data_IF_039597078402
#
_entry.id   IF_039597078402
#
_cell.length_a   1.000
_cell.length_b   1.000
_cell.length_c   1.000
_cell.angle_alpha   90.00
_cell.angle_beta   90.00
_cell.angle_gamma   90.00
#
_symmetry.space_group_name_H-M   'P 1'
#
loop_
_entity.id
_entity.type
_entity.pdbx_description
1 polymer ?
#
# COMPACT_ATOMS: atom_id res chain seq x y z
N UNK A 1 3.85 9.13 -18.63
CA UNK A 1 3.62 7.72 -17.85
C UNK A 1 3.57 7.54 -16.66
N UNK A 2 4.49 7.55 -16.29
CA UNK A 2 4.89 7.77 -14.47
C UNK A 2 3.44 8.56 -13.53
N UNK A 3 3.50 9.70 -14.22
CA UNK A 3 1.90 10.36 -13.58
C UNK A 3 1.06 9.80 -13.70
N UNK A 4 0.23 8.92 -14.70
CA UNK A 4 -0.75 8.44 -15.03
C UNK A 4 -1.10 7.25 -13.55
N UNK A 5 0.34 6.17 -13.93
CA UNK A 5 0.17 5.05 -12.62
C UNK A 5 0.11 5.72 -11.33
N UNK A 6 1.01 6.87 -10.86
CA UNK A 6 0.75 7.31 -9.27
C UNK A 6 -0.58 8.08 -9.12
N UNK A 7 -1.38 8.43 -10.29
CA UNK A 7 -2.78 9.12 -10.05
C UNK A 7 -3.85 8.25 -9.66
N UNK A 8 -3.63 7.01 -10.73
CA UNK A 8 -4.29 5.78 -10.52
C UNK A 8 -4.58 5.11 -9.30
N UNK A 9 -3.09 4.74 -8.76
CA UNK A 9 -2.86 4.20 -7.60
C UNK A 9 -3.52 5.12 -6.48
N UNK A 10 -3.73 6.38 -6.58
CA UNK A 10 -3.85 7.45 -5.15
C UNK A 10 -5.95 6.90 -5.34
N UNK A 11 -6.35 7.11 -6.63
CA UNK A 11 -7.80 7.10 -6.61
C UNK A 11 -8.09 5.56 -5.91
N UNK A 12 -7.51 4.34 -6.12
CA UNK A 12 -7.41 3.02 -5.27
C UNK A 12 -7.81 3.53 -4.26
N UNK A 13 -6.84 4.06 -3.68
CA UNK A 13 -5.75 4.13 -2.43
C UNK A 13 -7.28 4.48 -1.31
N UNK A 14 -7.58 5.98 -2.21
CA UNK A 14 -8.68 6.88 -1.66
C UNK A 14 -9.88 5.93 -1.82
N UNK A 15 -10.49 5.43 -2.43
CA UNK A 15 -11.94 4.35 -2.67
C UNK A 15 -12.02 3.69 -1.32
N UNK A 16 -10.58 2.79 -1.07
CA UNK A 16 -10.29 1.78 -0.12
C UNK A 16 -10.79 1.89 1.36
N UNK A 17 -10.10 3.99 1.18
CA UNK A 17 -10.03 4.73 2.52
C UNK A 17 -11.39 5.12 3.05
N UNK A 18 -12.49 4.97 1.40
CA UNK A 18 -14.18 5.26 2.16
C UNK A 18 -14.86 4.29 1.89
N UNK A 19 -14.07 3.29 1.71
CA UNK A 19 -15.08 1.82 1.99
C UNK A 19 -14.72 1.37 3.18
N UNK A 20 -13.48 1.83 3.97
CA UNK A 20 -13.34 1.35 4.64
C UNK A 20 -14.18 2.27 6.15
N UNK A 21 -13.98 3.71 6.10
CA UNK A 21 -14.69 4.41 6.76
C UNK A 21 -16.23 4.05 6.79
N UNK A 22 -17.00 3.75 5.41
CA UNK A 22 -17.90 3.38 5.55
C UNK A 22 -18.55 2.25 6.47
N UNK A 23 -17.58 1.19 6.31
CA UNK A 23 -17.92 0.24 7.22
C UNK A 23 -17.37 0.08 8.65
N UNK A 24 -16.35 0.85 9.08
CA UNK A 24 -16.13 1.36 10.21
C UNK A 24 -17.47 2.44 11.19
N UNK A 25 -17.80 2.62 10.30
CA UNK A 25 -19.31 3.44 10.89
C UNK A 25 -20.66 2.88 11.20
N UNK A 26 -20.22 2.03 10.07
CA UNK A 26 -21.89 0.83 9.71
C UNK A 26 -21.83 -0.14 10.78
N UNK A 27 -20.58 -0.75 11.49
CA UNK A 27 -20.11 -1.61 11.97
C UNK A 27 -19.80 -0.92 13.68
N UNK A 28 -19.96 0.15 13.71
CA UNK A 28 -19.64 0.96 14.95
C UNK A 28 -18.70 0.62 15.29
N UNK A 29 -17.20 0.22 15.01
CA UNK A 29 -16.18 -0.38 15.58
C UNK A 29 -15.35 -0.22 14.44
N UNK A 30 -13.86 0.59 15.18
CA UNK A 30 -12.96 0.59 14.45
C UNK A 30 -12.40 -1.08 13.94
N UNK A 31 -12.09 -0.92 12.29
CA UNK A 31 -11.23 -1.91 11.75
C UNK A 31 -9.61 -2.02 11.14
N UNK A 32 -8.98 -2.01 12.07
CA UNK A 32 -7.63 -1.80 12.45
C UNK A 32 -6.94 -2.33 11.69
N UNK A 33 -7.06 -3.84 11.04
CA UNK A 33 -6.49 -4.78 10.59
C UNK A 33 -6.40 -4.57 9.24
N UNK A 34 -7.65 -4.10 8.94
CA UNK A 34 -7.80 -3.59 7.53
C UNK A 34 -6.83 -2.01 7.32
N UNK A 35 -7.01 -1.10 8.42
CA UNK A 35 -6.57 0.05 8.55
C UNK A 35 -5.20 -0.23 8.07
N UNK A 36 -4.51 -1.58 9.42
CA UNK A 36 -2.82 -1.79 8.83
C UNK A 36 -2.73 -1.64 7.70
N UNK A 37 -3.38 -2.48 6.63
CA UNK A 37 -3.17 -2.89 5.10
C UNK A 37 -3.21 -1.75 4.38
N UNK A 38 -3.88 -0.47 4.46
CA UNK A 38 -3.82 0.23 3.85
C UNK A 38 -2.63 1.41 4.28
N UNK A 39 -1.86 1.33 5.14
CA UNK A 39 -0.49 2.63 5.98
C UNK A 39 0.61 1.25 6.03
N UNK A 40 0.52 0.69 5.73
CA UNK A 40 1.84 -0.35 5.38
C UNK A 40 2.62 0.08 3.97
N UNK A 41 3.88 0.01 3.91
CA UNK A 41 5.26 0.19 3.47
C UNK A 41 5.98 -0.95 2.88
N UNK A 42 5.96 -1.21 1.40
CA UNK A 42 6.81 -2.15 1.48
C UNK A 42 8.77 -2.25 1.98
N UNK A 43 8.50 -1.50 2.76
CA UNK A 43 10.51 -1.37 2.93
C UNK A 43 10.37 -1.22 4.70
N UNK A 44 10.96 -2.31 5.31
CA UNK A 44 11.48 -2.53 6.66
C UNK A 44 11.88 -1.60 7.51
N UNK A 45 11.37 -0.81 8.73
CA UNK A 45 12.02 0.33 9.46
C UNK A 45 13.41 0.47 9.56
N UNK A 46 14.55 -0.62 9.83
CA UNK A 46 15.67 -0.74 9.89
C UNK A 46 16.61 -0.97 8.15
N UNK A 47 15.58 -1.10 7.64
CA UNK A 47 16.39 -1.15 5.74
C UNK A 47 16.19 0.69 5.46
N UNK A 48 14.99 1.67 5.87
CA UNK A 48 14.81 2.54 5.92
C UNK A 48 16.02 3.79 6.16
N UNK A 49 16.57 3.10 7.49
CA UNK A 49 17.51 3.99 8.28
C UNK A 49 19.22 3.70 7.94
N UNK A 50 18.96 2.43 6.93
CA UNK A 50 20.53 1.86 6.59
C UNK A 50 21.14 2.59 5.15
N UNK A 51 22.19 3.48 5.56
CA UNK A 51 22.49 4.15 4.36
C UNK A 51 23.57 3.02 3.46
N UNK A 52 23.49 2.18 3.76
CA UNK A 52 23.87 1.02 2.76
C UNK A 52 23.16 0.34 1.94
N UNK A 53 21.94 0.47 2.35
CA UNK A 53 20.88 -0.24 1.63
C UNK A 53 20.36 0.98 0.39
N UNK A 54 20.23 1.98 1.23
CA UNK A 54 19.76 3.14 0.34
C UNK A 54 20.62 3.34 -0.74
N UNK A 55 21.96 3.53 -0.49
CA UNK A 55 23.01 3.93 -1.61
C UNK A 55 22.97 3.03 -2.52
N UNK A 56 22.35 1.39 -3.00
CA UNK A 56 21.96 0.38 -3.52
C UNK A 56 20.78 0.92 -4.97
N UNK A 57 20.19 2.07 -4.53
CA UNK A 57 18.81 2.64 -5.43
C UNK A 57 19.71 4.00 -6.24
N UNK A 58 21.23 4.07 -6.04
CA UNK A 58 22.26 4.74 -6.75
C UNK A 58 22.08 3.93 -8.64
N UNK A 59 22.19 2.50 -8.20
CA UNK A 59 22.12 1.54 -9.45
C UNK A 59 20.34 1.28 -10.07
N UNK A 60 20.77 1.60 -11.15
CA UNK A 60 19.10 1.60 -12.01
C UNK A 60 18.68 0.23 -11.99
N UNK A 61 19.71 -0.67 -12.01
CA UNK A 61 18.86 -1.99 -12.41
C UNK A 61 18.48 -2.60 -10.69
N UNK A 62 18.75 -2.03 -9.55
CA UNK A 62 17.95 -2.25 -8.46
C UNK A 62 16.86 -1.31 -7.71
N UNK A 63 16.78 -0.06 -8.59
CA UNK A 63 15.95 0.32 -8.69
C UNK A 63 14.84 -0.03 -8.74
N UNK A 64 14.48 -0.14 -10.19
CA UNK A 64 13.74 -0.93 -11.01
C UNK A 64 12.78 -2.05 -10.62
N UNK A 65 13.79 -2.82 -10.06
CA UNK A 65 13.40 -3.94 -9.14
C UNK A 65 13.13 -3.55 -8.47
N UNK A 66 13.23 -2.42 -7.71
CA UNK A 66 12.54 -2.87 -6.40
C UNK A 66 11.01 -1.80 -6.68
N UNK A 67 11.31 -0.92 -7.55
CA UNK A 67 10.10 -0.15 -8.39
C UNK A 67 9.17 -1.53 -8.53
N UNK A 68 9.43 -2.20 -9.45
CA UNK A 68 8.60 -3.41 -9.73
C UNK A 68 7.86 -4.42 -8.41
N UNK A 69 8.88 -4.71 -7.47
CA UNK A 69 8.43 -5.33 -6.30
C UNK A 69 7.53 -4.51 -5.21
N UNK A 70 7.82 -3.33 -5.34
CA UNK A 70 7.11 -2.75 -4.87
C UNK A 70 5.35 -2.22 -5.57
N UNK A 71 5.35 -2.22 -6.79
CA UNK A 71 4.26 -2.70 -7.50
C UNK A 71 3.47 -3.55 -7.05
N UNK A 72 3.75 -4.45 -7.24
CA UNK A 72 3.25 -6.07 -7.27
C UNK A 72 2.84 -5.83 -5.56
N UNK A 73 3.59 -5.99 -4.64
CA UNK A 73 3.57 -5.71 -3.29
C UNK A 73 2.12 -4.61 -2.63
N UNK A 74 2.19 -3.60 -3.41
CA UNK A 74 0.48 -2.50 -3.54
C UNK A 74 -0.53 -2.73 -3.55
N UNK A 75 -0.18 -3.71 -4.81
CA UNK A 75 -1.37 -4.58 -5.83
C UNK A 75 -2.02 -5.34 -4.74
N UNK A 76 -1.53 -6.19 -3.90
CA UNK A 76 -1.33 -7.31 -3.57
C UNK A 76 -2.17 -6.63 -1.90
N UNK A 77 -1.68 -5.84 -1.00
CA UNK A 77 -2.23 -5.20 -0.06
C UNK A 77 -3.77 -4.68 -0.05
N UNK A 78 -3.82 -3.95 -1.03
CA UNK A 78 -5.22 -3.09 -1.34
C UNK A 78 -6.08 -4.15 -1.84
N UNK A 79 -5.76 -5.65 -2.65
CA UNK A 79 -6.43 -6.72 -3.10
C UNK A 79 -6.94 -7.27 -1.49
N UNK A 80 -6.27 -7.65 -0.59
CA UNK A 80 -6.50 -8.16 0.64
C UNK A 80 -6.93 -7.31 1.78
N UNK A 81 -6.58 -5.81 1.64
CA UNK A 81 -7.86 -4.90 2.18
C UNK A 81 -9.25 -5.01 1.96
N UNK A 82 -9.27 -4.92 0.64
CA UNK A 82 -10.81 -4.89 -0.35
C UNK A 82 -11.81 -6.49 -0.02
N UNK A 83 -10.84 -7.26 -0.24
CA UNK A 83 -11.44 -8.73 -0.07
C UNK A 83 -12.30 -9.01 1.35
N UNK A 84 -11.15 -8.15 2.66
CA UNK A 84 -11.55 -8.44 4.12
C UNK A 84 -12.75 -7.11 4.25
N UNK A 85 -13.15 -6.22 3.37
CA UNK A 85 -14.11 -5.33 3.37
C UNK A 85 -15.27 -5.88 2.81
N UNK A 86 -15.30 -6.58 1.80
CA UNK A 86 -16.16 -7.68 1.26
C UNK A 86 -16.63 -8.75 2.41
N UNK A 87 -15.56 -9.46 2.89
CA UNK A 87 -16.41 -10.31 3.93
C UNK A 87 -16.89 -9.64 5.43
N UNK A 88 -17.21 -8.40 5.22
CA UNK A 88 -17.77 -7.28 6.02
C UNK A 88 -19.32 -7.01 5.71
N UNK A 89 -19.68 -7.31 4.48
CA UNK A 89 -20.97 -6.75 3.55
C UNK A 89 -21.94 -8.19 3.80
#
# INVERSE_FOLDING_TARGET
MFDTAISFRLAQLKDAWRALHSAEVRLKRPLPEIRALLTRVPVDPASSEDEAWLAQFDNKSFAEQQMMEWQLWFLNNQRQAITKLEELK
#
